data_IF_098694373573
#
_entry.id   IF_098694373573
#
_cell.length_a   1.000
_cell.length_b   1.000
_cell.length_c   1.000
_cell.angle_alpha   90.00
_cell.angle_beta   90.00
_cell.angle_gamma   90.00
#
_symmetry.space_group_name_H-M   'P 1'
#
loop_
_entity.id
_entity.type
_entity.pdbx_description
1 polymer ?
#
# COMPACT_ATOMS: atom_id res chain seq x y z
N UNK A 1 42.02 -26.29 22.99
CA UNK A 1 42.88 -25.39 22.94
C UNK A 1 42.77 -25.16 22.09
N UNK A 2 42.70 -22.98 21.87
CA UNK A 2 43.69 -22.50 21.66
C UNK A 2 42.60 -22.03 19.70
N UNK A 3 41.98 -21.02 20.00
CA UNK A 3 42.35 -19.71 19.61
C UNK A 3 43.55 -19.21 18.15
N UNK A 4 43.23 -18.94 17.40
CA UNK A 4 44.09 -17.81 16.28
C UNK A 4 43.26 -16.41 15.56
N UNK A 5 42.27 -15.98 15.73
CA UNK A 5 43.07 -14.25 16.12
C UNK A 5 43.09 -13.96 14.49
N UNK A 6 42.22 -13.09 13.88
CA UNK A 6 42.59 -12.32 12.67
C UNK A 6 43.46 -11.34 13.02
N UNK A 7 44.47 -10.87 12.05
CA UNK A 7 45.63 -9.39 11.97
C UNK A 7 44.90 -8.47 11.72
N UNK A 8 45.21 -7.66 12.72
CA UNK A 8 45.30 -6.72 12.53
C UNK A 8 46.03 -5.64 11.46
N UNK A 9 46.02 -4.80 11.13
CA UNK A 9 46.47 -3.36 10.31
C UNK A 9 45.85 -1.76 11.11
N UNK A 10 46.41 -0.84 11.38
CA UNK A 10 47.41 -0.14 11.24
C UNK A 10 46.79 0.67 10.12
N UNK A 11 46.75 1.88 10.26
CA UNK A 11 47.04 3.18 11.41
C UNK A 11 46.42 4.45 10.87
N UNK A 12 46.47 5.43 12.27
CA UNK A 12 47.20 6.57 11.74
C UNK A 12 46.37 7.67 12.86
N UNK A 13 47.18 7.97 14.09
CA UNK A 13 46.73 8.82 14.74
C UNK A 13 46.30 10.16 14.40
N UNK A 14 45.52 11.14 14.67
CA UNK A 14 45.72 12.80 15.13
C UNK A 14 44.81 12.76 16.61
N UNK A 15 45.33 12.63 17.13
CA UNK A 15 45.52 13.89 18.92
C UNK A 15 44.58 14.47 19.01
N UNK A 16 44.64 14.58 20.57
CA UNK A 16 43.59 15.23 21.60
C UNK A 16 43.34 16.82 21.58
N UNK A 17 42.42 17.37 21.10
CA UNK A 17 42.54 18.59 22.70
C UNK A 17 41.35 18.81 23.63
N UNK A 18 41.48 18.84 25.27
CA UNK A 18 40.79 19.34 25.70
C UNK A 18 39.87 20.88 25.87
N UNK A 19 38.72 20.56 26.45
CA UNK A 19 38.26 21.80 26.90
C UNK A 19 37.12 20.96 27.70
N UNK A 20 37.32 21.59 29.14
CA UNK A 20 36.91 21.42 30.66
C UNK A 20 36.16 22.19 31.47
N UNK A 21 34.80 22.95 31.39
CA UNK A 21 34.69 22.58 32.86
C UNK A 21 32.69 22.77 33.47
N UNK A 22 32.43 22.10 34.04
CA UNK A 22 30.94 22.77 34.95
C UNK A 22 30.00 23.44 34.73
N UNK A 23 29.04 23.33 35.00
CA UNK A 23 28.57 23.56 36.65
C UNK A 23 26.72 22.80 36.52
N UNK A 24 25.88 22.37 37.11
CA UNK A 24 24.63 21.78 37.25
C UNK A 24 23.69 22.83 37.66
N UNK A 25 22.82 22.53 38.13
CA UNK A 25 21.53 21.68 38.14
C UNK A 25 19.90 22.71 38.04
N UNK A 26 18.92 21.68 37.71
CA UNK A 26 17.96 22.19 37.47
C UNK A 26 16.98 23.02 38.69
N UNK A 27 15.78 23.84 38.46
CA UNK A 27 14.73 23.11 37.87
C UNK A 27 13.45 23.98 36.89
N UNK A 28 12.28 23.57 36.64
CA UNK A 28 10.82 23.48 36.90
C UNK A 28 10.22 25.02 36.51
N UNK A 29 9.04 25.40 35.55
CA UNK A 29 7.95 26.14 35.97
C UNK A 29 6.88 25.39 34.69
N UNK A 30 5.73 25.54 35.61
CA UNK A 30 4.45 25.55 35.09
C UNK A 30 3.88 27.35 35.03
N UNK A 31 3.61 27.64 33.71
CA UNK A 31 2.47 28.58 34.01
C UNK A 31 2.13 29.36 32.36
N UNK A 32 0.69 28.69 32.25
CA UNK A 32 -0.26 29.94 31.55
C UNK A 32 -0.41 30.73 30.95
N UNK A 33 -1.40 30.76 29.98
CA UNK A 33 -2.09 32.32 29.68
C UNK A 33 -1.21 32.84 28.46
N UNK A 34 -1.78 33.35 26.95
CA UNK A 34 -2.89 33.43 26.77
C UNK A 34 -3.09 34.30 25.21
N UNK A 35 -4.24 33.84 24.42
CA UNK A 35 -4.80 34.52 23.75
C UNK A 35 -3.91 35.90 22.27
N UNK A 36 -3.99 35.48 21.74
CA UNK A 36 -4.49 36.77 20.63
C UNK A 36 -3.51 36.51 19.02
N UNK A 37 -4.70 36.94 18.56
CA UNK A 37 -4.10 37.80 16.84
C UNK A 37 -3.42 36.82 15.87
N UNK A 38 -3.54 36.86 14.22
CA UNK A 38 -4.49 37.48 13.48
C UNK A 38 -4.83 36.65 11.98
N UNK A 39 -6.54 36.84 12.13
CA UNK A 39 -7.11 36.08 10.91
C UNK A 39 -6.56 36.62 9.84
N UNK A 40 -6.97 35.95 8.64
CA UNK A 40 -7.19 36.59 7.25
C UNK A 40 -8.01 35.52 6.71
N UNK A 41 -9.19 36.19 6.55
CA UNK A 41 -10.74 35.28 5.72
C UNK A 41 -10.40 35.41 4.12
N UNK A 42 -11.13 34.10 3.39
CA UNK A 42 -11.85 34.82 2.25
C UNK A 42 -13.34 33.71 2.40
N UNK A 43 -14.13 34.56 2.06
CA UNK A 43 -15.72 34.34 2.51
C UNK A 43 -16.57 33.55 1.43
N UNK A 44 -17.45 33.13 1.67
CA UNK A 44 -18.32 32.09 0.51
C UNK A 44 -19.59 31.95 1.07
N UNK A 45 -20.47 32.49 0.37
CA UNK A 45 -22.22 33.07 0.95
C UNK A 45 -22.59 31.42 1.44
N UNK A 46 -23.51 32.03 2.68
CA UNK A 46 -24.41 31.57 3.00
C UNK A 46 -25.87 31.22 2.62
N UNK A 47 -26.24 30.36 2.55
CA UNK A 47 -27.99 29.83 2.10
C UNK A 47 -27.90 28.83 2.91
N UNK A 48 -28.72 29.44 4.11
CA UNK A 48 -29.35 27.65 4.97
C UNK A 48 -30.89 27.46 4.60
N UNK A 49 -31.13 26.53 3.89
CA UNK A 49 -32.26 26.30 3.77
C UNK A 49 -32.41 24.48 3.37
N UNK A 50 -33.69 24.22 4.05
CA UNK A 50 -33.78 22.85 4.32
C UNK A 50 -33.63 21.72 3.37
N UNK A 51 -33.16 20.75 3.80
CA UNK A 51 -33.51 19.34 3.37
C UNK A 51 -32.96 18.07 3.23
N UNK A 52 -33.86 17.89 4.54
CA UNK A 52 -34.12 16.01 5.08
C UNK A 52 -34.00 15.39 3.39
N UNK A 53 -33.34 14.69 3.17
CA UNK A 53 -33.70 13.31 2.37
C UNK A 53 -32.30 12.50 2.51
N UNK A 54 -32.01 11.62 2.80
CA UNK A 54 -30.74 10.36 2.42
C UNK A 54 -31.35 9.71 1.28
N UNK A 55 -30.86 9.84 0.19
CA UNK A 55 -30.80 9.60 -0.97
C UNK A 55 -29.46 8.74 -1.54
N UNK A 56 -28.89 7.72 -1.14
CA UNK A 56 -27.87 6.98 -2.06
C UNK A 56 -27.93 6.77 -3.56
N UNK A 57 -27.40 8.31 -3.81
CA UNK A 57 -27.17 8.66 -5.44
C UNK A 57 -26.42 7.25 -6.07
N UNK A 58 -27.04 6.27 -6.74
CA UNK A 58 -27.22 5.54 -7.73
C UNK A 58 -26.12 6.33 -9.04
N UNK A 59 -25.26 6.58 -9.09
CA UNK A 59 -24.89 6.92 -10.28
C UNK A 59 -25.53 6.30 -11.84
N UNK A 60 -25.83 6.39 -12.32
CA UNK A 60 -26.53 5.67 -13.62
C UNK A 60 -25.86 5.49 -14.18
N UNK A 61 -26.00 4.38 -15.28
CA UNK A 61 -25.21 4.12 -16.26
C UNK A 61 -25.02 5.08 -17.29
N UNK A 62 -25.47 6.13 -17.30
CA UNK A 62 -25.49 7.28 -18.46
C UNK A 62 -24.47 8.55 -17.61
N UNK A 63 -24.56 8.07 -16.46
CA UNK A 63 -23.85 9.46 -15.97
C UNK A 63 -21.96 8.74 -15.57
N UNK A 64 -21.96 7.69 -15.89
CA UNK A 64 -20.87 6.19 -15.64
C UNK A 64 -20.25 6.29 -16.88
N UNK A 65 -21.22 6.15 -17.93
CA UNK A 65 -20.49 6.32 -19.49
C UNK A 65 -20.22 8.17 -20.10
N UNK A 66 -20.72 9.07 -19.53
CA UNK A 66 -20.13 10.69 -19.12
C UNK A 66 -18.69 10.46 -18.35
N UNK A 67 -18.52 9.70 -17.24
CA UNK A 67 -17.32 9.87 -16.86
C UNK A 67 -16.11 9.48 -17.41
N UNK A 68 -16.37 8.31 -18.14
CA UNK A 68 -15.39 7.87 -18.35
C UNK A 68 -15.14 8.20 -20.00
N UNK A 69 -16.00 8.81 -21.18
CA UNK A 69 -15.63 10.08 -22.06
C UNK A 69 -14.55 11.06 -21.28
N UNK A 70 -14.76 11.72 -19.60
CA UNK A 70 -14.35 12.70 -19.58
C UNK A 70 -12.90 12.12 -19.36
N UNK A 71 -12.81 11.21 -18.95
CA UNK A 71 -11.31 10.58 -18.78
C UNK A 71 -10.36 10.33 -19.79
N UNK A 72 -11.32 10.14 -20.57
CA UNK A 72 -10.38 9.83 -22.15
C UNK A 72 -10.62 10.89 -23.12
N UNK A 73 -10.73 12.08 -22.80
CA UNK A 73 -10.60 13.55 -23.33
C UNK A 73 -9.70 13.75 -22.56
N UNK A 74 -9.45 13.85 -21.15
CA UNK A 74 -8.50 14.67 -20.40
C UNK A 74 -6.57 13.96 -20.95
N UNK A 75 -6.89 12.33 -21.23
CA UNK A 75 -5.89 11.95 -21.34
C UNK A 75 -5.51 12.52 -22.64
N UNK A 76 -6.47 12.68 -23.85
CA UNK A 76 -5.99 13.14 -25.12
C UNK A 76 -5.83 14.20 -25.14
N UNK A 77 -6.04 15.19 -24.34
CA UNK A 77 -5.55 16.42 -23.78
C UNK A 77 -3.91 16.36 -23.12
N UNK A 78 -4.06 15.78 -22.12
CA UNK A 78 -2.42 15.90 -21.48
C UNK A 78 -1.13 14.86 -22.96
N UNK A 79 -2.14 14.05 -23.60
CA UNK A 79 -0.84 13.37 -24.78
C UNK A 79 -0.60 14.31 -25.80
N UNK A 80 -1.40 15.16 -26.05
CA UNK A 80 -0.88 16.44 -26.91
C UNK A 80 -0.31 17.29 -26.01
N UNK A 81 -0.32 17.76 -25.54
CA UNK A 81 0.48 18.83 -24.44
C UNK A 81 1.86 18.36 -23.99
N UNK A 82 1.56 17.34 -23.87
CA UNK A 82 3.43 16.45 -23.84
C UNK A 82 4.50 15.90 -24.84
N UNK A 83 3.12 16.56 -26.17
CA UNK A 83 3.94 16.28 -27.34
C UNK A 83 4.03 17.64 -28.38
N UNK A 84 3.87 18.66 -27.57
CA UNK A 84 3.81 20.56 -27.88
C UNK A 84 2.77 20.51 -28.48
N UNK A 85 1.57 19.50 -28.94
CA UNK A 85 0.57 19.97 -30.01
C UNK A 85 -0.55 20.42 -29.50
N UNK A 86 -0.66 21.35 -30.25
CA UNK A 86 -2.03 22.83 -30.18
C UNK A 86 -3.45 22.45 -31.08
N UNK A 87 -4.48 22.49 -30.31
CA UNK A 87 -5.57 22.83 -31.15
C UNK A 87 -5.25 23.02 -32.59
N UNK A 88 -4.41 24.13 -32.86
CA UNK A 88 -4.40 24.68 -34.44
C UNK A 88 -3.84 23.19 -35.19
N UNK A 89 -2.56 22.49 -34.89
CA UNK A 89 -2.23 21.61 -35.15
C UNK A 89 -3.05 20.42 -35.07
N UNK A 90 -3.93 20.45 -34.36
CA UNK A 90 -5.22 19.20 -34.68
C UNK A 90 -5.89 19.80 -35.21
N UNK A 91 -6.61 20.62 -35.88
CA UNK A 91 -7.45 21.21 -36.61
C UNK A 91 -6.95 21.34 -38.22
N UNK A 92 -5.91 21.52 -38.50
CA UNK A 92 -4.93 21.29 -39.76
C UNK A 92 -4.93 20.13 -40.01
N UNK A 93 -4.41 18.99 -39.20
CA UNK A 93 -4.10 17.33 -39.54
C UNK A 93 -5.60 17.01 -39.75
N UNK A 94 -6.60 17.31 -39.38
CA UNK A 94 -8.05 16.98 -39.51
C UNK A 94 -8.87 17.66 -40.44
N UNK A 95 -8.46 18.68 -41.17
CA UNK A 95 -8.93 19.28 -42.45
C UNK A 95 -9.75 19.99 -41.71
N UNK A 96 -10.31 20.58 -40.61
CA UNK A 96 -11.60 21.23 -39.86
C UNK A 96 -10.99 22.16 -39.23
N UNK A 97 -11.90 23.72 -38.93
CA UNK A 97 -11.60 24.61 -38.48
C UNK A 97 -11.12 24.74 -37.02
N UNK A 98 -10.12 25.89 -36.14
CA UNK A 98 -9.96 25.38 -35.24
C UNK A 98 -11.01 25.68 -33.91
N UNK A 99 -11.81 26.37 -34.57
CA UNK A 99 -13.52 26.49 -33.55
C UNK A 99 -14.20 25.38 -33.91
N UNK A 100 -14.34 24.78 -34.66
CA UNK A 100 -14.88 23.11 -34.29
C UNK A 100 -14.17 22.56 -33.59
N UNK A 101 -12.53 22.25 -33.92
CA UNK A 101 -11.75 21.31 -32.33
C UNK A 101 -12.46 22.12 -31.31
N UNK A 102 -12.47 23.18 -30.68
CA UNK A 102 -12.51 23.87 -29.49
C UNK A 102 -13.46 23.11 -28.92
N UNK A 103 -15.09 22.86 -29.78
CA UNK A 103 -16.21 22.85 -29.77
C UNK A 103 -16.38 21.27 -29.63
N UNK A 104 -16.27 20.50 -30.27
CA UNK A 104 -15.31 19.11 -30.14
C UNK A 104 -15.07 18.95 -28.96
N UNK A 105 -14.11 19.17 -28.24
CA UNK A 105 -12.91 19.10 -26.94
C UNK A 105 -13.77 19.71 -25.88
N UNK A 106 -14.69 20.84 -26.13
CA UNK A 106 -15.48 21.21 -24.81
C UNK A 106 -16.79 20.68 -24.80
N UNK A 107 -17.38 19.62 -26.11
CA UNK A 107 -18.78 18.85 -25.86
C UNK A 107 -18.27 17.21 -25.77
N UNK A 108 -17.27 17.20 -25.91
CA UNK A 108 -16.52 15.93 -25.52
C UNK A 108 -16.94 14.88 -26.36
N UNK A 109 -17.72 15.68 -27.63
CA UNK A 109 -18.65 14.65 -28.35
C UNK A 109 -17.45 14.05 -30.04
N UNK A 110 -16.82 13.20 -29.39
CA UNK A 110 -15.93 12.69 -30.36
C UNK A 110 -16.46 11.26 -30.99
N UNK A 111 -16.31 11.30 -32.40
CA UNK A 111 -16.53 9.92 -32.88
C UNK A 111 -15.22 9.05 -32.65
N UNK A 112 -15.11 7.61 -32.88
CA UNK A 112 -14.03 6.87 -32.61
C UNK A 112 -13.20 6.84 -33.75
N UNK A 113 -13.25 7.52 -34.90
CA UNK A 113 -12.56 7.50 -35.86
C UNK A 113 -11.88 8.78 -35.68
N UNK A 114 -12.42 10.05 -35.15
CA UNK A 114 -11.89 11.03 -34.90
C UNK A 114 -10.75 11.20 -33.41
N UNK A 115 -11.05 10.28 -32.52
CA UNK A 115 -10.58 9.72 -31.78
C UNK A 115 -8.43 9.39 -32.45
N UNK A 116 -9.48 8.00 -33.02
CA UNK A 116 -8.03 7.56 -33.61
C UNK A 116 -7.19 8.78 -34.87
N UNK A 117 -7.75 9.15 -35.53
CA UNK A 117 -7.40 10.29 -36.33
C UNK A 117 -6.18 11.38 -35.60
N UNK A 118 -6.55 11.71 -34.10
CA UNK A 118 -5.91 12.41 -33.11
C UNK A 118 -5.01 11.60 -32.71
N UNK A 119 -4.94 10.24 -32.56
CA UNK A 119 -3.77 9.46 -32.02
C UNK A 119 -2.63 9.15 -32.44
N UNK A 120 -2.81 9.19 -33.78
CA UNK A 120 -2.47 8.81 -34.82
C UNK A 120 -1.13 10.36 -35.35
N UNK A 121 -1.83 11.27 -35.07
CA UNK A 121 -1.44 12.83 -35.30
C UNK A 121 -0.21 12.68 -33.58
N UNK A 122 -0.50 12.24 -32.47
CA UNK A 122 0.04 12.35 -31.51
C UNK A 122 1.16 10.96 -31.34
N UNK A 123 1.19 9.92 -32.17
CA UNK A 123 1.56 8.83 -32.04
C UNK A 123 1.57 7.84 -31.34
N UNK A 124 0.41 7.67 -31.31
CA UNK A 124 0.23 6.41 -29.72
C UNK A 124 -1.32 6.04 -30.51
N UNK A 125 -1.40 4.89 -29.94
CA UNK A 125 -2.38 3.73 -30.19
C UNK A 125 -3.50 3.76 -29.66
N UNK A 126 -5.28 3.92 -29.46
CA UNK A 126 -6.39 4.10 -28.82
C UNK A 126 -6.14 3.24 -27.36
N UNK A 127 -5.60 1.84 -27.55
CA UNK A 127 -5.40 1.20 -26.04
C UNK A 127 -4.32 1.97 -25.29
N UNK A 128 -3.16 2.72 -25.77
CA UNK A 128 -2.41 3.48 -25.35
C UNK A 128 -3.18 4.74 -24.26
N UNK A 129 -3.88 5.40 -25.20
CA UNK A 129 -4.95 6.22 -25.02
C UNK A 129 -6.03 5.78 -23.59
N UNK A 130 -6.70 4.81 -24.07
CA UNK A 130 -7.59 4.05 -23.07
C UNK A 130 -6.67 3.86 -21.41
N UNK A 131 -5.53 3.27 -21.88
CA UNK A 131 -4.30 3.56 -20.42
C UNK A 131 -3.76 4.88 -19.83
N UNK A 132 -3.60 5.40 -20.30
CA UNK A 132 -3.52 7.08 -20.16
C UNK A 132 -4.66 7.37 -19.47
N UNK A 133 -5.77 7.25 -19.64
CA UNK A 133 -7.17 7.60 -19.26
C UNK A 133 -7.13 7.32 -17.81
N UNK A 134 -6.93 5.82 -17.89
CA UNK A 134 -7.02 4.89 -16.43
C UNK A 134 -6.37 5.24 -15.60
N UNK A 135 -4.81 6.13 -15.82
CA UNK A 135 -3.75 6.82 -15.02
C UNK A 135 -4.88 8.27 -14.38
N UNK A 136 -5.11 8.95 -15.32
CA UNK A 136 -5.98 9.94 -14.84
C UNK A 136 -7.01 10.23 -13.96
N UNK A 137 -7.72 8.92 -13.79
CA UNK A 137 -8.51 8.57 -12.89
C UNK A 137 -8.16 8.88 -11.21
N UNK A 138 -9.01 9.82 -10.48
CA UNK A 138 -8.75 9.78 -9.40
C UNK A 138 -7.88 8.78 -8.73
N UNK A 139 -6.98 8.89 -8.00
CA UNK A 139 -6.56 7.47 -7.18
C UNK A 139 -7.67 6.90 -6.52
N UNK A 140 -7.96 5.27 -6.88
CA UNK A 140 -8.60 4.70 -5.97
C UNK A 140 -8.16 4.54 -4.09
N UNK A 141 -8.65 4.91 -3.61
CA UNK A 141 -8.24 4.87 -2.24
C UNK A 141 -7.02 3.30 -2.13
N UNK A 142 -5.83 3.52 -1.95
CA UNK A 142 -5.37 2.88 -1.43
C UNK A 142 -5.28 2.48 0.49
N UNK A 143 -5.98 3.40 0.85
CA UNK A 143 -6.11 2.96 2.74
C UNK A 143 -7.59 2.69 2.80
N UNK A 144 -8.17 1.98 3.85
CA UNK A 144 -9.07 1.83 4.39
C UNK A 144 -10.24 2.70 5.51
N UNK A 145 -10.85 3.18 5.71
CA UNK A 145 -11.02 3.47 7.01
C UNK A 145 -11.09 2.34 7.82
N UNK A 146 -11.54 2.64 9.25
CA UNK A 146 -11.45 2.01 10.51
C UNK A 146 -12.42 0.88 10.55
N UNK A 147 -13.72 1.95 9.85
CA UNK A 147 -14.96 0.93 10.23
C UNK A 147 -15.00 -0.23 8.86
N UNK A 148 -14.09 0.01 7.68
CA UNK A 148 -14.47 -0.65 6.46
C UNK A 148 -13.01 -2.20 7.36
N UNK A 149 -12.18 -2.01 7.71
CA UNK A 149 -11.27 -2.18 8.45
C UNK A 149 -12.19 -3.65 9.48
N UNK A 150 -12.50 -2.46 10.36
CA UNK A 150 -13.51 -4.10 11.14
C UNK A 150 -14.61 -4.48 10.60
N UNK A 151 -14.95 -4.45 10.11
CA UNK A 151 -16.12 -4.64 9.16
C UNK A 151 -15.61 -6.23 8.01
N UNK A 152 -14.59 -6.01 7.73
CA UNK A 152 -13.67 -7.15 7.39
C UNK A 152 -13.36 -7.93 8.40
N UNK A 153 -12.86 -7.66 9.18
CA UNK A 153 -11.96 -8.32 10.30
C UNK A 153 -13.36 -9.48 10.97
N UNK A 154 -14.12 -8.43 10.89
CA UNK A 154 -15.97 -9.32 11.79
C UNK A 154 -16.17 -10.51 10.61
N UNK A 155 -15.65 -10.32 9.66
CA UNK A 155 -16.42 -11.31 8.34
C UNK A 155 -15.39 -12.21 7.61
N UNK A 156 -15.20 -12.89 8.62
CA UNK A 156 -13.81 -13.63 7.70
C UNK A 156 -14.05 -14.68 6.22
N UNK A 157 -14.97 -14.67 5.05
CA UNK A 157 -15.04 -15.33 4.09
C UNK A 157 -15.51 -13.87 3.33
N UNK A 158 -16.09 -12.65 4.11
CA UNK A 158 -15.49 -11.51 3.26
C UNK A 158 -13.87 -11.05 2.79
N UNK A 159 -13.72 -10.80 4.39
CA UNK A 159 -12.27 -10.54 4.00
C UNK A 159 -11.70 -11.34 3.01
N UNK A 160 -11.07 -12.87 2.89
CA UNK A 160 -11.16 -13.61 2.63
C UNK A 160 -11.31 -13.60 0.46
N UNK A 161 -12.38 -13.61 0.49
CA UNK A 161 -13.12 -13.22 -1.26
C UNK A 161 -12.60 -11.51 -1.28
N UNK A 162 -12.40 -10.55 -0.29
CA UNK A 162 -11.84 -9.32 -0.46
C UNK A 162 -10.19 -9.38 -1.18
N UNK A 163 -9.37 -10.42 -0.65
CA UNK A 163 -8.05 -10.64 -1.04
C UNK A 163 -8.02 -10.83 -1.90
N UNK A 164 -8.86 -12.28 -2.47
CA UNK A 164 -8.26 -12.40 -3.39
C UNK A 164 -8.95 -11.88 -4.93
N UNK A 165 -10.09 -10.43 -4.51
CA UNK A 165 -10.34 -10.12 -5.85
C UNK A 165 -9.88 -8.80 -6.02
N UNK A 166 -8.82 -8.59 -4.80
CA UNK A 166 -7.35 -7.60 -5.36
C UNK A 166 -6.11 -8.50 -5.97
N UNK A 167 -6.02 -9.60 -5.86
CA UNK A 167 -5.42 -10.55 -6.83
C UNK A 167 -6.18 -10.44 -8.44
N UNK A 168 -7.47 -9.97 -8.17
CA UNK A 168 -8.00 -10.22 -9.82
C UNK A 168 -8.39 -11.49 -9.68
N UNK A 169 -8.91 -12.08 -9.01
CA UNK A 169 -9.60 -13.23 -9.46
C UNK A 169 -11.36 -13.25 -9.44
N UNK A 170 -11.84 -13.88 -10.34
CA UNK A 170 -13.87 -13.58 -10.60
C UNK A 170 -14.24 -14.69 -9.37
N UNK A 171 -15.13 -14.93 -9.06
CA UNK A 171 -16.64 -15.82 -8.65
C UNK A 171 -15.99 -17.28 -8.59
N UNK A 172 -16.38 -16.94 -9.97
CA UNK A 172 -16.42 -18.64 -11.04
C UNK A 172 -15.08 -19.19 -10.44
N UNK A 173 -13.98 -18.42 -10.64
CA UNK A 173 -12.32 -19.16 -10.09
C UNK A 173 -12.45 -19.33 -8.31
N UNK A 174 -13.29 -18.24 -7.46
CA UNK A 174 -12.92 -18.76 -6.30
C UNK A 174 -13.60 -19.94 -6.25
N UNK A 175 -14.73 -19.85 -6.62
CA UNK A 175 -15.91 -21.42 -6.34
C UNK A 175 -15.18 -22.72 -6.73
N UNK A 176 -14.51 -22.51 -7.98
CA UNK A 176 -14.06 -23.70 -8.71
C UNK A 176 -12.23 -24.18 -7.71
N UNK A 177 -11.56 -23.28 -7.26
CA UNK A 177 -10.31 -23.79 -6.42
C UNK A 177 -10.62 -23.83 -5.07
N UNK A 178 -11.58 -23.23 -4.64
CA UNK A 178 -11.82 -23.27 -3.02
C UNK A 178 -13.09 -23.94 -2.64
N UNK A 179 -13.82 -24.39 -3.98
CA UNK A 179 -15.30 -25.30 -3.35
C UNK A 179 -16.57 -24.42 -2.56
N UNK A 180 -16.20 -23.39 -2.74
CA UNK A 180 -17.01 -22.60 -1.91
C UNK A 180 -18.04 -22.18 -3.12
N UNK A 181 -19.51 -22.42 -2.48
CA UNK A 181 -20.76 -22.18 -2.90
C UNK A 181 -21.16 -21.50 -3.00
N UNK A 182 -21.70 -20.78 -3.97
CA UNK A 182 -22.40 -19.43 -4.75
C UNK A 182 -23.04 -18.65 -3.96
N UNK A 183 -24.07 -19.39 -3.22
CA UNK A 183 -24.94 -19.62 -1.71
C UNK A 183 -23.80 -18.48 -0.48
N UNK A 184 -22.55 -18.91 -0.53
CA UNK A 184 -21.89 -18.12 0.50
C UNK A 184 -21.07 -17.06 -0.19
N UNK A 185 -20.79 -17.25 -0.92
CA UNK A 185 -19.67 -16.04 -1.77
C UNK A 185 -20.31 -14.69 -2.17
N UNK A 186 -22.06 -15.18 -3.01
CA UNK A 186 -22.47 -14.04 -3.50
C UNK A 186 -23.04 -13.51 -1.93
N UNK A 187 -23.43 -14.02 -0.79
CA UNK A 187 -23.55 -12.73 0.92
C UNK A 187 -22.47 -12.12 0.90
N UNK A 188 -21.60 -12.88 0.70
CA UNK A 188 -20.09 -12.45 1.24
C UNK A 188 -19.50 -11.01 0.52
N UNK A 189 -19.60 -11.55 -1.58
CA UNK A 189 -19.54 -10.07 -1.98
C UNK A 189 -20.23 -9.10 -1.68
N UNK A 190 -21.70 -9.25 -0.82
CA UNK A 190 -22.62 -8.13 -1.06
C UNK A 190 -22.10 -7.15 0.06
N UNK A 191 -21.91 -8.40 0.95
CA UNK A 191 -21.34 -7.40 2.05
C UNK A 191 -20.38 -6.34 1.70
N UNK A 192 -18.84 -6.78 1.36
CA UNK A 192 -17.95 -5.89 0.23
C UNK A 192 -18.20 -5.07 -0.11
N UNK A 193 -19.66 -5.24 -1.22
CA UNK A 193 -20.32 -3.91 -1.85
C UNK A 193 -20.95 -3.26 -0.80
N UNK A 194 -21.53 -3.21 0.09
CA UNK A 194 -21.96 -2.50 1.19
C UNK A 194 -21.19 -1.37 1.89
N UNK A 195 -19.88 -2.15 1.98
CA UNK A 195 -18.72 -0.98 2.98
C UNK A 195 -18.23 -0.52 1.65
N UNK A 196 -18.85 -0.54 0.68
CA UNK A 196 -18.14 0.25 -0.42
C UNK A 196 -16.99 -0.16 -0.99
N UNK A 197 -16.28 -1.35 -1.03
CA UNK A 197 -15.07 -1.96 -1.73
C UNK A 197 -14.79 -2.61 -2.63
N UNK A 198 -15.95 -3.11 -3.21
CA UNK A 198 -15.85 -3.20 -4.46
C UNK A 198 -17.40 -2.79 -5.30
N UNK A 199 -17.77 -3.38 -6.09
CA UNK A 199 -18.93 -3.46 -7.01
C UNK A 199 -19.55 -4.55 -7.51
N UNK A 200 -20.35 -5.25 -6.90
CA UNK A 200 -20.97 -6.28 -8.27
C UNK A 200 -21.88 -5.90 -9.58
N UNK A 201 -21.48 -6.10 -10.11
CA UNK A 201 -21.94 -6.18 -12.18
C UNK A 201 -22.71 -8.11 -12.28
N UNK A 202 -24.10 -7.47 -13.20
CA UNK A 202 -24.35 -8.27 -13.80
C UNK A 202 -23.55 -9.70 -14.06
N UNK A 203 -23.91 -10.75 -13.82
CA UNK A 203 -23.17 -12.06 -13.73
C UNK A 203 -22.03 -12.09 -12.86
N UNK A 204 -21.84 -11.79 -11.73
CA UNK A 204 -20.76 -11.86 -11.04
C UNK A 204 -19.65 -11.00 -11.49
N UNK A 205 -19.67 -10.38 -12.03
CA UNK A 205 -18.45 -9.60 -12.62
C UNK A 205 -17.90 -8.51 -11.28
N UNK A 206 -17.07 -8.46 -11.07
CA UNK A 206 -16.33 -7.61 -9.80
C UNK A 206 -15.87 -6.80 -10.34
N UNK A 207 -16.14 -4.98 -10.08
CA UNK A 207 -15.09 -4.09 -10.33
C UNK A 207 -14.93 -3.31 -8.62
N UNK A 208 -13.40 -3.69 -8.48
CA UNK A 208 -13.03 -3.02 -6.99
C UNK A 208 -12.85 -1.73 -7.11
N UNK A 209 -13.33 -0.71 -5.94
CA UNK A 209 -13.26 0.54 -5.07
C UNK A 209 -12.26 0.91 -4.31
N UNK A 210 -11.01 0.36 -4.62
CA UNK A 210 -9.88 0.73 -4.06
C UNK A 210 -8.99 0.45 -4.69
N UNK A 211 -7.90 0.68 -4.49
CA UNK A 211 -6.39 0.03 -5.19
C UNK A 211 -6.19 -1.15 -4.96
N UNK A 212 -5.43 -1.52 -5.61
CA UNK A 212 -5.18 -3.14 -5.31
C UNK A 212 -4.13 -3.50 -4.46
N UNK A 213 -3.17 -2.77 -4.63
CA UNK A 213 -2.21 -2.33 -2.91
C UNK A 213 -2.96 -1.70 -2.04
N UNK A 214 -3.45 -2.25 -1.17
CA UNK A 214 -3.83 -1.87 0.41
C UNK A 214 -2.81 -1.26 1.13
N UNK A 215 -2.69 -0.16 1.71
CA UNK A 215 -2.06 -0.07 2.76
C UNK A 215 -2.59 0.36 4.03
N UNK A 216 -2.44 -0.76 4.98
CA UNK A 216 -2.99 -1.36 6.31
C UNK A 216 -2.96 0.17 7.49
N UNK A 217 -3.66 0.55 7.87
CA UNK A 217 -2.75 1.62 9.04
C UNK A 217 -2.16 0.89 10.02
N UNK A 218 -1.31 2.00 10.28
CA UNK A 218 -0.55 1.34 11.76
C UNK A 218 -1.87 1.56 12.92
N UNK A 219 -1.63 0.33 13.53
CA UNK A 219 -2.46 -0.34 14.78
C UNK A 219 -3.71 -0.06 14.23
N UNK A 220 -4.60 0.48 13.22
CA UNK A 220 -5.91 -0.06 12.75
C UNK A 220 -6.47 -1.90 13.03
N UNK A 221 -7.85 -1.79 12.93
CA UNK A 221 -8.81 -3.00 12.94
C UNK A 221 -7.84 -4.57 12.39
N UNK A 222 -7.09 -4.06 11.14
CA UNK A 222 -6.66 -5.15 10.64
C UNK A 222 -5.33 -5.27 10.99
N UNK A 223 -4.16 -4.18 11.03
CA UNK A 223 -3.31 -4.75 11.89
C UNK A 223 -3.00 -5.81 13.04
N UNK A 224 -4.30 -5.42 14.03
CA UNK A 224 -4.72 -5.99 15.33
C UNK A 224 -4.86 -7.88 15.22
N UNK A 225 -5.98 -7.86 14.13
CA UNK A 225 -5.81 -8.84 13.53
C UNK A 225 -4.70 -9.95 13.34
N UNK A 226 -4.17 -9.13 12.29
CA UNK A 226 -2.48 -9.88 11.64
C UNK A 226 -1.96 -10.20 12.55
N UNK A 227 -1.66 -9.21 13.62
CA UNK A 227 -0.67 -9.77 15.26
C UNK A 227 -0.89 -10.64 15.97
N UNK A 228 -2.52 -10.39 15.92
CA UNK A 228 -3.13 -11.71 17.09
C UNK A 228 -3.36 -13.03 16.16
N UNK A 229 -3.66 -13.38 15.23
CA UNK A 229 -3.61 -14.62 14.32
C UNK A 229 -2.68 -14.86 13.32
N UNK A 230 -2.54 -14.20 12.41
CA UNK A 230 -1.84 -14.82 11.43
C UNK A 230 -0.54 -14.56 11.48
N UNK A 231 0.07 -13.61 12.29
CA UNK A 231 1.49 -13.79 12.72
C UNK A 231 1.93 -15.02 13.97
N UNK A 232 1.12 -15.54 14.14
CA UNK A 232 1.65 -16.64 15.30
C UNK A 232 1.55 -17.76 14.49
N UNK A 233 0.41 -17.87 13.85
CA UNK A 233 0.31 -19.27 12.62
C UNK A 233 1.16 -19.16 11.71
N UNK A 234 1.76 -18.03 11.57
CA UNK A 234 3.06 -18.05 9.89
C UNK A 234 4.29 -18.32 10.55
N UNK A 235 4.55 -17.93 12.09
CA UNK A 235 5.87 -18.27 12.53
C UNK A 235 5.60 -19.50 12.73
N UNK A 236 4.57 -20.50 13.51
CA UNK A 236 4.60 -21.73 13.51
C UNK A 236 4.90 -22.56 12.12
N UNK A 237 4.99 -22.13 10.98
CA UNK A 237 5.10 -22.77 9.93
C UNK A 237 6.54 -23.81 9.67
N UNK A 238 6.45 -24.77 9.30
CA UNK A 238 8.09 -25.47 8.94
C UNK A 238 8.32 -24.53 8.10
N UNK A 239 9.22 -23.92 8.05
CA UNK A 239 10.34 -22.96 7.16
C UNK A 239 11.16 -23.80 6.18
N UNK A 240 11.21 -25.15 6.49
CA UNK A 240 12.19 -25.96 5.78
C UNK A 240 12.09 -26.67 4.31
N UNK A 241 10.95 -26.25 4.18
CA UNK A 241 10.05 -26.85 2.65
C UNK A 241 11.06 -26.00 1.43
N UNK A 242 10.78 -26.45 0.22
CA UNK A 242 11.38 -25.45 -0.94
C UNK A 242 10.63 -24.39 -1.01
N UNK A 243 12.00 -23.13 -1.41
CA UNK A 243 10.86 -21.93 -1.62
C UNK A 243 10.50 -20.89 -0.12
N UNK A 244 11.12 -21.78 0.85
CA UNK A 244 10.92 -21.15 2.63
C UNK A 244 12.53 -20.72 2.46
N UNK A 245 11.98 -19.25 3.61
CA UNK A 245 13.66 -18.94 3.86
C UNK A 245 13.65 -18.33 5.79
N UNK A 246 14.33 -18.80 5.95
CA UNK A 246 14.34 -18.68 7.56
C UNK A 246 15.70 -17.72 7.84
N UNK A 247 15.68 -16.66 8.33
CA UNK A 247 17.21 -16.05 8.79
C UNK A 247 16.47 -15.10 9.99
N UNK A 248 17.51 -15.26 11.03
CA UNK A 248 17.55 -14.16 12.08
C UNK A 248 18.58 -13.68 12.23
N UNK A 249 18.87 -12.60 12.59
CA UNK A 249 20.00 -11.47 12.83
C UNK A 249 19.88 -10.61 14.21
N UNK A 250 20.64 -10.70 15.10
CA UNK A 250 20.38 -10.14 16.14
C UNK A 250 21.89 -8.86 16.58
N UNK A 251 21.76 -7.69 16.29
CA UNK A 251 23.23 -6.77 16.51
C UNK A 251 22.79 -5.46 16.86
N UNK A 252 24.01 -4.75 17.31
CA UNK A 252 23.53 -3.05 17.51
C UNK A 252 23.41 -2.12 16.32
N UNK A 253 22.57 -1.56 15.65
CA UNK A 253 22.84 -0.72 14.52
C UNK A 253 22.60 0.92 15.12
N UNK A 254 23.70 1.49 14.64
CA UNK A 254 23.60 3.14 14.45
C UNK A 254 21.80 4.05 13.87
N UNK A 255 21.61 4.87 14.57
CA UNK A 255 20.59 5.77 14.22
C UNK A 255 20.68 5.66 12.46
N UNK A 256 21.76 6.02 12.03
CA UNK A 256 22.14 6.36 10.52
C UNK A 256 21.67 4.48 9.77
N UNK A 257 22.45 3.06 10.34
CA UNK A 257 22.36 2.17 9.73
C UNK A 257 20.87 1.23 9.75
N UNK A 258 19.88 1.96 11.07
CA UNK A 258 18.68 1.97 11.29
C UNK A 258 17.37 2.47 10.12
N UNK A 259 17.89 3.33 9.71
CA UNK A 259 17.36 4.47 8.87
C UNK A 259 17.78 3.72 7.33
N UNK A 260 18.86 3.15 7.12
CA UNK A 260 19.02 2.97 5.76
C UNK A 260 18.21 1.25 5.54
N UNK A 261 18.23 0.72 6.77
CA UNK A 261 17.69 -0.44 6.84
C UNK A 261 16.46 -0.81 6.82
N UNK A 262 15.57 0.49 7.06
CA UNK A 262 14.00 0.78 6.68
C UNK A 262 13.68 0.90 5.48
N UNK A 263 14.42 2.05 4.79
CA UNK A 263 14.23 2.00 3.52
C UNK A 263 14.75 1.17 2.44
N UNK A 264 15.95 -0.08 2.47
CA UNK A 264 15.69 -1.04 2.17
C UNK A 264 14.65 -2.10 2.19
N UNK A 265 14.42 -2.47 3.23
CA UNK A 265 12.99 -3.41 3.80
C UNK A 265 11.92 -2.21 3.23
N UNK A 266 11.67 -1.37 2.53
CA UNK A 266 10.36 -0.84 2.18
C UNK A 266 10.46 -0.72 0.48
N UNK A 267 11.86 -1.03 -0.01
CA UNK A 267 11.69 -1.27 -1.34
C UNK A 267 11.78 -2.65 -1.92
N UNK A 268 12.28 -3.81 -0.91
CA UNK A 268 11.94 -5.05 -1.16
C UNK A 268 10.29 -5.53 -1.34
N UNK A 269 9.94 -4.78 -0.14
CA UNK A 269 8.37 -4.91 0.19
C UNK A 269 7.83 -4.21 -1.68
N UNK A 270 8.58 -3.15 -2.33
CA UNK A 270 7.72 -3.03 -3.42
C UNK A 270 8.36 -3.89 -4.73
N UNK A 271 9.09 -4.64 -4.89
CA UNK A 271 9.51 -5.78 -5.63
C UNK A 271 8.61 -7.04 -5.22
N UNK A 272 8.70 -6.70 -4.47
CA UNK A 272 7.72 -8.02 -3.67
C UNK A 272 6.39 -8.21 -4.49
N UNK A 273 5.72 -6.80 -4.21
CA UNK A 273 4.27 -6.29 -4.69
C UNK A 273 4.23 -6.30 -6.31
N UNK A 274 4.96 -6.01 -6.57
CA UNK A 274 5.39 -5.84 -8.72
C UNK A 274 5.64 -7.44 -8.99
N UNK A 275 6.29 -8.25 -8.18
CA UNK A 275 6.00 -9.68 -8.93
C UNK A 275 4.84 -10.16 -8.68
N UNK A 276 4.17 -9.80 -7.53
CA UNK A 276 2.65 -10.35 -7.30
C UNK A 276 1.77 -9.98 -8.36
N UNK A 277 1.80 -8.66 -8.41
CA UNK A 277 0.91 -8.35 -9.71
C UNK A 277 1.29 -8.44 -10.90
N UNK A 278 2.86 -8.69 -11.45
CA UNK A 278 3.43 -9.28 -13.12
C UNK A 278 2.39 -10.66 -13.23
N UNK A 279 2.47 -11.53 -11.98
CA UNK A 279 1.75 -13.12 -12.01
C UNK A 279 0.62 -13.31 -11.71
N UNK A 280 -0.26 -12.20 -11.39
CA UNK A 280 -1.48 -12.37 -11.11
C UNK A 280 -2.20 -12.71 -12.23
N UNK A 281 -1.97 -12.40 -13.08
CA UNK A 281 -2.43 -12.90 -15.12
C UNK A 281 -2.18 -14.35 -15.43
N UNK A 282 -1.14 -15.34 -14.22
CA UNK A 282 -0.70 -16.55 -14.81
C UNK A 282 -1.37 -17.31 -14.34
N UNK A 283 -1.66 -18.63 -15.12
CA UNK A 283 -2.40 -19.92 -14.81
C UNK A 283 -2.19 -20.26 -13.08
N UNK A 284 -3.28 -20.38 -12.24
CA UNK A 284 -2.89 -21.25 -10.80
C UNK A 284 -2.18 -22.63 -10.68
N UNK A 285 -1.74 -23.26 -11.77
CA UNK A 285 -0.88 -24.19 -11.67
C UNK A 285 0.21 -24.17 -11.84
N UNK A 286 0.90 -22.90 -12.58
CA UNK A 286 2.38 -22.37 -12.15
C UNK A 286 2.54 -21.31 -11.15
N UNK A 287 1.90 -20.98 -10.15
CA UNK A 287 2.57 -20.00 -9.29
C UNK A 287 1.97 -20.79 -7.74
N UNK A 288 2.42 -20.26 -6.99
CA UNK A 288 2.38 -20.45 -5.71
C UNK A 288 2.40 -19.27 -4.84
N UNK A 289 1.20 -19.25 -3.47
CA UNK A 289 1.16 -18.61 -2.34
C UNK A 289 2.61 -18.59 -1.74
N UNK A 290 2.94 -17.21 -1.83
CA UNK A 290 4.18 -16.74 -0.96
C UNK A 290 3.69 -15.86 0.13
N UNK A 291 3.99 -16.91 1.48
CA UNK A 291 3.85 -15.23 2.50
C UNK A 291 5.64 -14.15 2.73
N UNK A 292 5.32 -13.46 2.80
CA UNK A 292 7.05 -12.83 3.16
C UNK A 292 6.08 -11.63 3.99
N UNK A 293 7.09 -12.54 5.56
CA UNK A 293 6.97 -11.20 6.94
C UNK A 293 8.66 -11.10 6.97
N UNK A 294 8.64 -9.62 7.23
CA UNK A 294 9.71 -8.67 7.66
C UNK A 294 9.48 -7.92 9.40
N UNK A 295 10.24 -8.01 10.20
CA UNK A 295 9.93 -7.36 11.42
C UNK A 295 11.30 -6.68 11.88
N UNK A 296 11.17 -5.41 12.02
CA UNK A 296 12.49 -5.57 12.73
C UNK A 296 12.19 -4.09 13.67
N UNK A 297 12.09 -4.16 15.50
CA UNK A 297 12.52 -3.29 16.09
C UNK A 297 13.73 -3.79 16.88
N UNK A 298 13.88 -2.66 17.75
CA UNK A 298 14.75 -2.68 19.07
C UNK A 298 14.09 -3.46 19.97
N UNK A 299 15.31 -4.65 20.03
CA UNK A 299 14.67 -5.80 21.21
C UNK A 299 15.78 -5.49 22.28
N UNK A 300 14.79 -5.66 23.57
CA UNK A 300 15.87 -5.54 24.72
C UNK A 300 16.71 -7.30 24.84
N UNK A 301 17.84 -6.20 24.98
CA UNK A 301 18.48 -8.38 25.63
C UNK A 301 18.34 -9.26 26.37
N UNK A 302 17.48 -8.76 27.37
CA UNK A 302 16.77 -9.83 27.95
C UNK A 302 15.57 -10.45 27.29
N UNK A 303 15.14 -10.15 26.32
CA UNK A 303 14.56 -10.98 25.61
C UNK A 303 15.35 -12.47 25.08
N UNK A 304 16.38 -12.32 24.69
CA UNK A 304 17.35 -13.10 24.14
C UNK A 304 18.24 -13.79 25.11
N UNK A 305 18.02 -13.31 26.26
CA UNK A 305 18.39 -13.88 27.37
C UNK A 305 17.78 -14.33 28.70
N UNK A 306 16.33 -14.39 28.07
CA UNK A 306 15.45 -15.36 29.46
C UNK A 306 16.07 -15.92 29.63
N UNK A 307 16.98 -16.97 29.89
CA UNK A 307 16.73 -18.35 30.37
C UNK A 307 18.88 -17.57 31.23
N UNK A 308 19.34 -16.87 30.86
CA UNK A 308 20.45 -16.33 31.33
C UNK A 308 20.35 -15.60 32.80
N UNK A 309 19.06 -15.30 33.24
CA UNK A 309 18.96 -14.90 34.64
C UNK A 309 18.17 -16.33 35.53
N UNK A 310 17.56 -17.46 35.37
CA UNK A 310 17.24 -18.64 35.22
C UNK A 310 18.00 -19.33 35.54
N UNK A 311 19.27 -19.41 35.92
CA UNK A 311 20.24 -20.40 36.68
C UNK A 311 20.45 -21.96 35.94
N UNK A 312 20.07 -21.92 34.95
CA UNK A 312 21.18 -22.87 33.85
C UNK A 312 22.20 -23.16 33.01
N UNK A 313 22.99 -21.98 33.43
CA UNK A 313 24.62 -21.89 33.06
C UNK A 313 24.72 -22.86 34.33
N UNK A 314 24.46 -24.48 34.46
CA UNK A 314 25.75 -25.05 34.72
C UNK A 314 26.10 -25.03 36.39
N UNK A 315 25.42 -25.68 36.98
CA UNK A 315 25.59 -25.85 38.62
C UNK A 315 26.51 -27.08 38.64
N UNK A 316 26.79 -27.35 37.59
CA UNK A 316 28.03 -28.90 37.10
C UNK A 316 29.35 -28.38 37.39
N UNK A 317 29.91 -27.15 37.00
CA UNK A 317 31.19 -26.65 36.77
C UNK A 317 31.54 -26.05 38.24
N UNK A 318 30.89 -25.67 39.40
CA UNK A 318 31.25 -25.62 40.53
C UNK A 318 31.85 -26.58 41.84
N UNK A 319 31.21 -28.32 41.05
CA UNK A 319 31.97 -29.28 41.73
C UNK A 319 33.08 -29.85 41.55
N UNK A 320 33.55 -29.54 40.46
CA UNK A 320 34.78 -30.17 40.12
C UNK A 320 36.00 -28.98 40.91
N UNK A 321 36.24 -27.65 41.65
CA UNK A 321 37.36 -27.33 41.95
C UNK A 321 36.80 -27.41 43.40
N UNK A 322 36.52 -28.13 44.16
CA UNK A 322 36.27 -28.45 45.40
C UNK A 322 37.09 -29.56 45.96
N UNK A 323 37.55 -30.41 45.00
CA UNK A 323 37.91 -31.57 45.57
C UNK A 323 39.61 -31.52 45.56
N UNK A 324 40.35 -30.73 44.82
CA UNK A 324 41.73 -30.90 44.74
C UNK A 324 42.06 -29.27 45.27
N UNK A 325 42.66 -29.31 46.60
CA UNK A 325 43.15 -28.65 46.85
C UNK A 325 43.51 -29.31 48.34
#
# INVERSE_FOLDING_TARGET
>A
MARLTWLTNQNRDVDHRRCILHSGPLPGARAALSSSQKRIAWALPSSHEDMRSGGTGRVTAAERLHTQTIYLVEALKRALKERGLTYADVATALGVSHASIKRTFAQRSFTLARIDEICELIGINFLELARLAEEGHPARPDTLSDAQEQALVEEPLALFCFHLVLGGWTVERIEADYGIDQSFLVPALMKLERIGLIRLLPGNAIRLMTARSINWRKGGPMRRFFDQRVKEEFLQRDFSGPGSVWQFEIGELSDAARALLERRLHSLFREVRDLIARDATLPPSVKTNVGLLIASTPIPLPLVARDVGQGSLGTESRRKRAFKA
#
